data_IF_822665752806
#
_entry.id   IF_822665752806
#
_cell.length_a   1.000
_cell.length_b   1.000
_cell.length_c   1.000
_cell.angle_alpha   90.00
_cell.angle_beta   90.00
_cell.angle_gamma   90.00
#
_symmetry.space_group_name_H-M   'P 1'
#
loop_
_entity.id
_entity.type
_entity.pdbx_description
1 polymer ?
#
# COMPACT_ATOMS: atom_id res chain seq x y z
N UNK A 1 63.82 -2.39 -41.87
CA UNK A 1 63.01 -3.84 -42.53
C UNK A 1 62.96 -4.40 -40.95
N UNK A 2 61.62 -4.47 -40.15
CA UNK A 2 60.59 -5.56 -40.40
C UNK A 2 60.54 -6.93 -39.81
N UNK A 3 59.85 -7.19 -38.72
CA UNK A 3 58.44 -7.40 -38.53
C UNK A 3 58.27 -7.79 -37.25
N UNK A 4 56.72 -7.35 -37.31
CA UNK A 4 55.50 -7.80 -36.01
C UNK A 4 55.93 -9.73 -35.42
N UNK A 5 55.57 -9.73 -33.93
CA UNK A 5 54.86 -10.25 -33.03
C UNK A 5 54.15 -9.89 -31.87
N UNK A 6 53.23 -9.08 -31.94
CA UNK A 6 52.05 -8.55 -31.37
C UNK A 6 50.68 -9.30 -31.74
N UNK A 7 50.96 -10.66 -31.45
CA UNK A 7 49.37 -11.56 -31.32
C UNK A 7 49.65 -11.96 -30.04
N UNK A 8 49.13 -11.43 -29.24
CA UNK A 8 48.03 -11.83 -28.20
C UNK A 8 46.93 -11.32 -28.23
N UNK A 9 46.04 -12.21 -28.73
CA UNK A 9 44.41 -12.36 -28.99
C UNK A 9 43.86 -11.39 -27.67
N UNK A 10 43.64 -10.05 -27.77
CA UNK A 10 42.78 -10.07 -26.51
C UNK A 10 41.27 -10.91 -25.80
N UNK A 11 41.45 -11.25 -25.38
CA UNK A 11 39.97 -12.09 -24.11
C UNK A 11 39.14 -11.44 -24.64
N UNK A 12 38.28 -11.93 -25.39
CA UNK A 12 36.90 -11.35 -26.19
C UNK A 12 36.52 -11.11 -24.74
N UNK A 13 36.07 -9.55 -24.34
CA UNK A 13 34.90 -9.30 -23.27
C UNK A 13 33.63 -10.09 -24.07
N UNK A 14 33.70 -11.05 -22.73
CA UNK A 14 32.01 -12.17 -23.26
C UNK A 14 30.96 -10.62 -22.97
N UNK A 15 30.43 -10.74 -24.37
CA UNK A 15 29.32 -9.83 -24.50
C UNK A 15 27.92 -9.90 -23.46
N UNK A 16 28.24 -9.40 -22.59
CA UNK A 16 26.69 -9.05 -21.78
C UNK A 16 25.18 -9.39 -22.72
N UNK A 17 24.68 -9.69 -22.61
CA UNK A 17 23.72 -10.57 -22.87
C UNK A 17 22.64 -8.72 -22.80
N UNK A 18 22.17 -8.31 -24.58
CA UNK A 18 21.04 -7.16 -23.92
C UNK A 18 19.90 -7.27 -22.70
N UNK A 19 19.72 -8.18 -22.26
CA UNK A 19 18.51 -8.74 -21.50
C UNK A 19 19.31 -8.71 -20.18
N UNK A 20 20.53 -9.11 -19.68
CA UNK A 20 21.20 -8.76 -18.82
C UNK A 20 21.56 -7.24 -18.57
N UNK A 21 22.24 -6.38 -19.73
CA UNK A 21 22.33 -5.28 -19.67
C UNK A 21 20.96 -4.42 -18.99
N UNK A 22 19.95 -4.83 -19.60
CA UNK A 22 18.29 -3.95 -19.25
C UNK A 22 18.22 -4.66 -17.80
N UNK A 23 18.36 -5.83 -17.31
CA UNK A 23 17.96 -5.79 -15.96
C UNK A 23 18.94 -5.26 -15.33
N UNK A 24 20.05 -5.39 -15.10
CA UNK A 24 20.96 -4.60 -14.12
C UNK A 24 20.56 -3.42 -13.95
N UNK A 25 20.73 -2.78 -14.90
CA UNK A 25 20.10 -1.00 -14.81
C UNK A 25 18.69 -0.71 -14.31
N UNK A 26 18.14 -1.59 -14.57
CA UNK A 26 16.68 -1.33 -14.38
C UNK A 26 16.50 -1.79 -12.54
N UNK A 27 17.08 -2.85 -12.08
CA UNK A 27 17.27 -3.66 -10.79
C UNK A 27 17.71 -2.37 -9.66
N UNK A 28 18.99 -1.81 -10.49
CA UNK A 28 19.79 -0.32 -10.16
C UNK A 28 18.96 0.99 -9.36
N UNK A 29 18.14 0.98 -10.64
CA UNK A 29 17.48 2.36 -10.68
C UNK A 29 15.70 2.09 -9.65
N UNK A 30 15.80 0.76 -9.29
CA UNK A 30 14.65 0.25 -8.71
C UNK A 30 14.83 0.43 -7.20
N UNK A 31 16.56 -0.06 -6.60
CA UNK A 31 16.79 0.31 -5.72
C UNK A 31 17.10 1.35 -5.41
N UNK A 32 17.53 1.76 -5.97
CA UNK A 32 17.20 3.59 -5.93
C UNK A 32 15.83 4.21 -5.31
N UNK A 33 14.98 3.85 -6.38
CA UNK A 33 13.81 4.11 -6.12
C UNK A 33 13.16 3.45 -4.63
N UNK A 34 13.09 2.14 -4.53
CA UNK A 34 13.21 1.71 -3.17
C UNK A 34 13.71 2.52 -1.83
N UNK A 35 15.02 2.95 -1.75
CA UNK A 35 15.88 3.74 -0.90
C UNK A 35 15.61 5.12 -0.63
N UNK A 36 14.86 5.87 -1.93
CA UNK A 36 14.87 7.59 -1.62
C UNK A 36 13.42 7.38 -2.09
N UNK A 37 12.33 7.05 -2.73
CA UNK A 37 11.16 7.36 -3.15
C UNK A 37 11.12 7.64 -4.47
N UNK A 38 10.24 7.82 -5.03
CA UNK A 38 10.18 8.41 -6.46
C UNK A 38 10.16 9.96 -6.46
N UNK A 39 11.29 10.48 -5.96
CA UNK A 39 11.32 12.24 -5.75
C UNK A 39 10.55 12.91 -7.14
N UNK A 40 10.09 14.45 -6.89
CA UNK A 40 9.86 15.30 -7.79
C UNK A 40 11.41 15.37 -8.05
N UNK A 41 11.96 15.56 -8.89
CA UNK A 41 13.37 15.55 -10.19
C UNK A 41 13.90 13.86 -9.90
N UNK A 42 13.66 13.03 -9.83
CA UNK A 42 13.76 11.46 -10.58
C UNK A 42 14.50 11.96 -11.77
N UNK A 43 14.18 12.92 -12.86
CA UNK A 43 14.63 13.28 -13.68
C UNK A 43 16.24 13.57 -13.43
N UNK A 44 16.34 13.59 -12.35
CA UNK A 44 18.12 14.35 -12.04
C UNK A 44 18.77 13.35 -11.86
N UNK A 45 18.49 11.97 -11.78
CA UNK A 45 19.18 10.91 -11.89
C UNK A 45 19.59 11.27 -13.36
N UNK A 46 21.25 11.22 -13.27
CA UNK A 46 21.88 11.00 -14.40
C UNK A 46 22.07 9.57 -15.16
N UNK A 47 21.46 9.31 -16.01
CA UNK A 47 21.67 8.15 -16.55
C UNK A 47 23.10 7.86 -16.82
N UNK A 48 23.98 8.68 -17.05
CA UNK A 48 25.44 8.35 -16.45
C UNK A 48 25.81 7.41 -15.23
N UNK A 49 25.47 8.21 -14.27
CA UNK A 49 25.61 7.57 -13.02
C UNK A 49 24.79 6.44 -12.77
N UNK A 50 23.57 6.01 -13.31
CA UNK A 50 23.07 4.85 -13.00
C UNK A 50 23.71 3.83 -13.87
N UNK A 51 24.37 4.53 -15.22
CA UNK A 51 25.33 3.34 -15.87
C UNK A 51 26.33 2.61 -15.07
N UNK A 52 27.28 3.91 -14.57
CA UNK A 52 28.13 3.77 -13.81
C UNK A 52 28.08 2.81 -12.46
N UNK A 53 26.97 3.12 -11.78
CA UNK A 53 26.30 2.20 -10.87
C UNK A 53 26.37 0.74 -11.11
N UNK A 54 25.43 0.84 -12.10
CA UNK A 54 24.95 -0.44 -12.23
C UNK A 54 26.15 -1.23 -13.20
N UNK A 55 27.69 -0.69 -13.35
CA UNK A 55 28.52 -1.00 -14.36
C UNK A 55 28.02 -1.91 -15.12
N UNK A 56 27.10 -1.09 -16.02
CA UNK A 56 27.12 -1.94 -17.62
C UNK A 56 27.75 -1.33 -18.67
N UNK A 57 27.53 -1.28 -19.82
CA UNK A 57 28.33 -0.79 -20.49
C UNK A 57 27.57 0.40 -21.71
N UNK A 58 28.10 1.30 -21.02
CA UNK A 58 27.06 2.64 -21.76
C UNK A 58 27.07 2.73 -23.28
N UNK A 59 27.16 2.11 -24.12
CA UNK A 59 26.93 1.97 -25.76
C UNK A 59 25.92 0.76 -26.05
N UNK A 60 26.09 0.04 -24.41
CA UNK A 60 24.88 -1.17 -24.70
C UNK A 60 23.51 -0.78 -24.56
N UNK A 61 23.70 0.28 -23.11
CA UNK A 61 22.22 1.05 -22.89
C UNK A 61 21.93 1.92 -23.89
N UNK A 62 22.70 2.40 -24.60
CA UNK A 62 21.88 3.75 -25.45
C UNK A 62 21.16 2.60 -27.15
N UNK A 63 21.95 1.46 -26.55
CA UNK A 63 21.21 -0.17 -28.23
C UNK A 63 20.38 -0.59 -27.42
N UNK A 64 19.84 -0.05 -26.30
CA UNK A 64 18.73 -1.15 -25.50
C UNK A 64 16.97 0.59 -25.79
N UNK A 65 17.42 1.23 -25.40
CA UNK A 65 16.75 2.63 -25.21
C UNK A 65 17.33 3.95 -25.71
N UNK A 66 16.23 3.92 -26.83
CA UNK A 66 16.47 4.95 -27.69
C UNK A 66 16.65 6.38 -27.45
N UNK A 67 15.96 6.88 -26.27
CA UNK A 67 15.86 8.08 -25.33
C UNK A 67 15.84 7.86 -24.18
N UNK A 68 16.58 8.80 -23.14
CA UNK A 68 16.28 8.76 -21.51
C UNK A 68 14.44 8.12 -21.04
N UNK A 69 13.66 8.89 -21.87
CA UNK A 69 12.04 8.49 -21.58
C UNK A 69 11.80 7.08 -22.03
N UNK A 70 12.34 6.55 -22.75
CA UNK A 70 12.04 5.54 -23.18
C UNK A 70 12.43 4.29 -21.91
N UNK A 71 13.33 4.72 -21.31
CA UNK A 71 14.05 4.21 -19.99
C UNK A 71 13.05 4.56 -19.09
N UNK A 72 13.02 5.44 -18.92
CA UNK A 72 11.73 6.42 -17.94
C UNK A 72 10.31 5.76 -17.65
N UNK A 73 9.63 5.49 -19.16
CA UNK A 73 8.85 4.66 -18.87
C UNK A 73 8.57 3.53 -18.80
N UNK A 74 9.66 2.85 -19.02
CA UNK A 74 9.99 1.27 -18.57
C UNK A 74 10.13 0.84 -17.02
N UNK A 75 10.55 2.12 -16.41
CA UNK A 75 11.44 2.15 -15.11
C UNK A 75 9.86 2.45 -14.21
N UNK A 76 9.37 3.57 -14.68
CA UNK A 76 7.74 3.98 -13.79
C UNK A 76 6.69 2.45 -14.19
N UNK A 77 6.77 1.68 -15.14
CA UNK A 77 6.20 0.54 -15.46
C UNK A 77 6.80 -0.50 -14.01
N UNK A 78 7.72 -0.48 -14.22
CA UNK A 78 8.39 -1.74 -12.99
C UNK A 78 8.52 -1.37 -11.71
N UNK A 79 8.64 0.26 -11.27
CA UNK A 79 7.80 1.02 -9.86
C UNK A 79 6.62 0.74 -9.83
N UNK A 80 6.08 0.49 -10.79
CA UNK A 80 4.15 0.47 -10.03
C UNK A 80 3.71 -1.26 -10.45
N UNK A 81 4.22 -1.89 -11.21
CA UNK A 81 4.49 -2.94 -10.59
C UNK A 81 4.96 -3.91 -9.58
N UNK A 82 6.22 -2.80 -8.41
CA UNK A 82 6.39 -3.50 -7.33
C UNK A 82 5.90 -2.67 -6.09
N UNK A 83 5.10 -1.32 -7.01
CA UNK A 83 4.23 -0.75 -5.42
C UNK A 83 3.49 -1.96 -5.30
N UNK A 84 4.03 -2.43 -3.66
CA UNK A 84 2.59 -2.74 -2.92
C UNK A 84 1.97 -1.97 -2.09
N UNK A 85 1.12 -1.50 -1.78
CA UNK A 85 0.33 -0.42 -0.52
C UNK A 85 0.98 -1.51 0.72
N UNK A 86 2.39 -0.92 1.19
CA UNK A 86 2.46 -0.89 2.51
C UNK A 86 1.39 -0.72 3.74
N UNK A 87 0.17 -0.58 3.38
CA UNK A 87 -0.47 -0.16 4.36
C UNK A 87 -1.63 -1.38 5.06
N UNK A 88 -1.42 -2.74 4.71
CA UNK A 88 -1.70 -3.52 5.55
C UNK A 88 -0.29 -4.02 6.19
N UNK A 89 -0.29 -3.50 7.40
CA UNK A 89 0.67 -4.18 8.35
C UNK A 89 -0.08 -5.57 9.32
N UNK A 90 0.78 -6.53 8.92
CA UNK A 90 0.24 -7.93 9.33
C UNK A 90 0.40 -7.71 10.82
N UNK A 91 1.08 -7.30 11.51
CA UNK A 91 1.29 -7.29 12.85
C UNK A 91 0.31 -5.91 13.60
N UNK A 92 -0.13 -5.02 12.82
CA UNK A 92 -0.93 -4.02 13.12
C UNK A 92 -2.79 -5.34 13.00
N UNK A 93 -2.68 -5.99 12.25
CA UNK A 93 -3.79 -6.76 11.78
C UNK A 93 -3.79 -7.95 13.28
N UNK A 94 -3.12 -8.39 13.76
CA UNK A 94 -2.55 -9.46 14.75
C UNK A 94 -2.62 -8.64 15.83
N UNK A 95 -2.32 -7.38 16.41
CA UNK A 95 -2.01 -6.77 17.58
C UNK A 95 -3.88 -6.49 17.55
N UNK A 96 -4.81 -5.90 16.55
CA UNK A 96 -5.91 -5.75 16.78
C UNK A 96 -6.91 -7.10 17.28
N UNK A 97 -6.85 -8.10 16.86
CA UNK A 97 -6.68 -9.61 17.72
C UNK A 97 -6.86 -9.77 18.88
N UNK A 98 -5.48 -9.58 19.25
CA UNK A 98 -4.86 -9.58 20.72
C UNK A 98 -5.44 -8.68 21.76
N UNK A 99 -5.98 -7.36 20.85
CA UNK A 99 -6.86 -6.40 21.60
C UNK A 99 -7.89 -7.00 22.15
N UNK A 100 -8.76 -7.40 21.00
CA UNK A 100 -9.93 -7.75 21.27
C UNK A 100 -10.16 -9.02 22.23
N UNK A 101 -9.42 -10.00 22.15
CA UNK A 101 -9.27 -11.33 23.31
C UNK A 101 -9.17 -10.51 24.02
N UNK A 102 -8.41 -9.36 24.33
CA UNK A 102 -7.98 -8.93 25.90
C UNK A 102 -9.35 -8.63 26.64
N UNK A 103 -10.09 -7.95 25.53
CA UNK A 103 -11.42 -6.99 26.16
C UNK A 103 -12.92 -7.77 25.76
N UNK A 104 -12.38 -9.14 25.50
CA UNK A 104 -13.70 -10.28 24.78
C UNK A 104 -14.62 -10.17 26.23
N UNK A 105 -14.80 -9.77 26.86
CA UNK A 105 -15.79 -9.88 28.36
C UNK A 105 -16.86 -8.16 27.76
N UNK A 106 -16.29 -7.45 27.26
CA UNK A 106 -17.14 -6.87 27.25
C UNK A 106 -17.78 -6.27 25.65
N UNK A 107 -17.75 -7.23 24.84
CA UNK A 107 -18.83 -7.83 23.98
C UNK A 107 -19.76 -8.10 23.94
N UNK A 108 -20.24 -8.86 25.59
CA UNK A 108 -21.30 -9.30 25.66
C UNK A 108 -22.36 -7.87 26.19
N UNK A 109 -22.48 -6.71 26.15
CA UNK A 109 -22.87 -5.71 25.90
C UNK A 109 -22.92 -4.37 25.42
N UNK A 110 -24.06 -3.82 25.02
CA UNK A 110 -23.96 -3.14 23.27
C UNK A 110 -22.95 -1.89 23.82
N UNK A 111 -22.73 -1.28 25.24
CA UNK A 111 -21.97 -0.13 26.15
C UNK A 111 -20.74 -0.94 25.77
N UNK A 112 -20.39 -2.19 25.89
CA UNK A 112 -18.95 -2.38 25.71
C UNK A 112 -18.16 -2.53 24.14
N UNK A 113 -19.42 -2.73 23.60
CA UNK A 113 -18.91 -2.93 22.06
C UNK A 113 -18.99 -1.75 21.86
N UNK A 114 -19.51 -0.60 22.01
CA UNK A 114 -19.27 0.63 21.52
C UNK A 114 -17.85 1.68 22.07
N UNK A 115 -17.44 1.02 23.04
CA UNK A 115 -16.04 1.41 24.07
C UNK A 115 -14.96 0.85 23.13
N UNK A 116 -15.25 -0.64 23.05
CA UNK A 116 -14.53 -1.17 21.77
C UNK A 116 -14.14 -0.77 21.11
N UNK A 117 -15.26 -0.38 19.87
CA UNK A 117 -15.28 -0.36 18.47
C UNK A 117 -14.12 1.14 18.53
N UNK A 118 -14.66 2.04 19.53
CA UNK A 118 -14.09 3.73 19.61
C UNK A 118 -12.34 3.38 20.14
N UNK A 119 -12.06 2.64 20.74
CA UNK A 119 -10.74 2.28 21.59
C UNK A 119 -9.82 1.39 20.00
N UNK A 120 -10.66 0.70 19.43
CA UNK A 120 -9.65 0.23 18.49
C UNK A 120 -9.98 0.68 17.13
N UNK A 121 -10.55 1.39 16.77
CA UNK A 121 -10.68 2.58 15.79
C UNK A 121 -9.47 3.55 15.73
N UNK A 122 -9.69 4.00 17.34
CA UNK A 122 -8.08 5.07 17.30
C UNK A 122 -6.99 4.29 17.46
N UNK A 123 -6.34 3.11 18.28
CA UNK A 123 -5.41 3.49 18.26
C UNK A 123 -5.22 2.61 16.54
N UNK A 124 -5.96 1.45 15.19
CA UNK A 124 -5.95 1.00 14.19
C UNK A 124 -5.53 2.84 13.43
N UNK A 125 -6.04 3.98 13.58
CA UNK A 125 -5.87 4.77 12.57
C UNK A 125 -4.69 5.48 13.13
N UNK A 126 -3.97 5.33 14.51
CA UNK A 126 -3.17 6.36 14.89
C UNK A 126 -1.78 5.44 14.72
N UNK A 127 -1.73 3.91 14.79
CA UNK A 127 -0.59 3.48 14.02
C UNK A 127 -0.75 3.14 12.72
N UNK A 128 -1.66 3.19 12.00
CA UNK A 128 -1.65 3.34 10.46
C UNK A 128 -1.06 4.42 9.81
N UNK A 129 -2.03 5.76 10.67
CA UNK A 129 -1.03 7.16 9.84
C UNK A 129 0.24 6.82 10.05
N UNK A 130 1.09 6.81 11.15
CA UNK A 130 2.23 6.68 11.49
C UNK A 130 3.12 5.91 10.34
N UNK A 131 2.45 4.43 10.49
CA UNK A 131 2.95 3.32 9.44
C UNK A 131 2.52 3.94 8.09
N UNK A 132 1.36 4.76 7.58
CA UNK A 132 1.90 4.83 6.23
C UNK A 132 2.73 5.79 5.54
N UNK A 133 2.28 6.89 6.73
CA UNK A 133 2.80 8.07 6.16
C UNK A 133 4.35 8.23 6.27
N UNK A 134 5.15 7.71 7.11
CA UNK A 134 6.62 7.29 7.03
C UNK A 134 7.06 6.71 6.24
N UNK A 135 5.94 5.75 5.83
CA UNK A 135 6.56 4.68 4.92
C UNK A 135 6.94 5.28 2.75
N UNK A 136 8.25 4.40 2.46
CA UNK A 136 8.73 5.18 1.28
C UNK A 136 7.95 4.51 0.02
N UNK A 137 7.23 3.30 0.62
CA UNK A 137 6.20 2.50 -0.48
C UNK A 137 4.71 3.21 -1.28
N UNK A 138 4.56 3.92 0.49
CA UNK A 138 3.17 5.25 0.09
C UNK A 138 3.51 6.37 -0.95
N UNK A 139 4.64 7.43 -0.25
CA UNK A 139 5.51 8.04 -0.93
C UNK A 139 5.52 8.01 -2.40
N UNK A 140 6.50 7.04 -2.41
CA UNK A 140 6.31 6.35 -3.73
C UNK A 140 4.74 5.92 -4.84
N UNK A 141 3.75 5.54 -4.16
CA UNK A 141 2.63 5.85 -4.30
C UNK A 141 1.93 6.70 -5.10
N UNK A 142 1.91 8.02 -4.01
CA UNK A 142 1.43 8.92 -4.29
C UNK A 142 2.11 10.05 -5.65
N UNK A 143 3.39 10.09 -5.61
CA UNK A 143 4.18 10.30 -6.61
C UNK A 143 3.91 10.25 -8.11
N UNK A 144 3.61 8.94 -7.95
CA UNK A 144 3.23 7.99 -9.27
C UNK A 144 2.16 8.39 -9.69
N UNK A 145 0.94 8.56 -8.62
CA UNK A 145 -0.40 8.85 -9.05
C UNK A 145 -0.65 9.92 -9.28
N UNK A 146 0.41 10.70 -8.69
CA UNK A 146 0.49 12.57 -9.43
C UNK A 146 0.77 12.71 -10.42
N UNK A 147 1.91 11.84 -10.88
CA UNK A 147 2.11 11.50 -12.45
C UNK A 147 1.47 10.64 -13.59
N UNK A 148 0.84 10.03 -12.96
CA UNK A 148 -0.35 9.08 -13.65
C UNK A 148 -1.69 10.29 -14.15
N UNK A 149 -1.97 11.34 -13.01
CA UNK A 149 -2.88 12.21 -13.24
C UNK A 149 -2.69 13.64 -14.38
N UNK A 150 -1.19 13.84 -14.63
CA UNK A 150 -0.51 15.13 -15.16
C UNK A 150 0.72 14.65 -16.33
N UNK A 151 0.83 13.28 -16.50
CA UNK A 151 2.13 13.04 -17.62
C UNK A 151 1.06 13.10 -18.90
N UNK A 152 1.89 13.83 -19.99
CA UNK A 152 1.58 13.96 -21.48
C UNK A 152 1.09 12.76 -22.32
N UNK A 153 2.19 11.63 -22.71
CA UNK A 153 2.38 10.61 -23.35
C UNK A 153 0.64 10.23 -22.73
N UNK A 154 -0.08 9.61 -23.41
CA UNK A 154 -1.38 9.11 -23.29
C UNK A 154 -1.26 7.39 -22.80
N UNK A 155 -0.30 6.67 -23.65
CA UNK A 155 -0.05 5.19 -23.79
C UNK A 155 0.67 5.07 -22.30
N UNK A 156 1.64 6.19 -21.70
CA UNK A 156 2.51 5.77 -20.56
C UNK A 156 1.34 5.92 -19.33
N UNK A 157 0.64 6.92 -19.59
CA UNK A 157 -0.20 7.44 -18.77
C UNK A 157 -1.31 6.24 -18.21
N UNK A 158 -1.47 5.36 -19.31
CA UNK A 158 -2.51 3.93 -18.98
C UNK A 158 -1.74 3.07 -18.57
N UNK A 159 -0.58 2.73 -18.93
CA UNK A 159 0.29 1.28 -18.03
C UNK A 159 0.52 1.99 -16.86
N UNK A 160 0.81 3.27 -16.49
CA UNK A 160 0.96 3.78 -14.55
C UNK A 160 -0.49 3.53 -14.21
N UNK A 161 -1.52 3.88 -14.65
CA UNK A 161 -2.81 3.47 -14.15
C UNK A 161 -3.38 1.79 -14.13
N UNK A 162 -2.89 1.16 -15.32
CA UNK A 162 -2.88 0.33 -14.58
C UNK A 162 -2.05 -0.66 -13.85
N UNK A 163 -1.06 -0.17 -13.95
CA UNK A 163 -0.35 -0.84 -12.76
C UNK A 163 -0.61 -0.36 -10.97
N UNK A 164 -0.97 0.80 -10.95
CA UNK A 164 -1.74 1.61 -9.88
C UNK A 164 -2.91 0.60 -9.56
N UNK A 165 -3.78 0.57 -10.23
CA UNK A 165 -5.31 -0.24 -10.61
C UNK A 165 -4.98 -1.87 -9.68
N UNK A 166 -3.87 -2.36 -10.45
CA UNK A 166 -3.82 -3.82 -10.20
C UNK A 166 -3.48 -4.15 -8.63
N UNK A 167 -2.15 -2.95 -8.07
CA UNK A 167 -1.97 -2.53 -6.56
C UNK A 167 -3.29 -2.06 -5.77
N UNK A 168 -3.96 -1.46 -6.32
CA UNK A 168 -5.22 -0.94 -5.32
C UNK A 168 -6.00 -2.51 -4.91
N UNK A 169 -5.96 -2.93 -6.03
CA UNK A 169 -7.07 -3.74 -6.17
C UNK A 169 -6.56 -5.43 -4.85
N UNK A 170 -5.59 -5.63 -5.46
CA UNK A 170 -4.68 -6.54 -4.34
C UNK A 170 -5.02 -6.05 -3.18
N UNK A 171 -4.66 -4.60 -2.26
CA UNK A 171 -5.03 -4.03 -0.92
C UNK A 171 -6.35 -3.90 -1.10
N UNK A 172 -7.34 -3.81 -1.91
CA UNK A 172 -8.79 -3.63 -1.16
C UNK A 172 -9.14 -5.19 -0.90
N UNK A 173 -8.79 -6.68 -2.06
CA UNK A 173 -9.05 -7.81 -1.55
C UNK A 173 -8.52 -8.24 -0.32
N UNK A 174 -6.97 -8.15 0.50
CA UNK A 174 -6.59 -7.93 1.72
C UNK A 174 -7.50 -7.32 2.94
N UNK A 175 -7.88 -6.07 2.61
CA UNK A 175 -8.31 -5.49 4.08
C UNK A 175 -9.95 -6.07 3.72
N UNK A 176 -10.70 -5.87 2.95
CA UNK A 176 -12.14 -6.60 2.55
C UNK A 176 -12.11 -8.20 3.88
N UNK A 177 -10.96 -8.73 3.44
CA UNK A 177 -10.93 -10.01 4.76
C UNK A 177 -10.75 -9.80 5.85
N UNK A 178 -10.11 -8.76 5.98
CA UNK A 178 -9.61 -7.86 7.08
C UNK A 178 -11.27 -7.58 8.35
N UNK A 179 -11.85 -6.55 7.37
CA UNK A 179 -13.04 -5.90 7.78
C UNK A 179 -14.12 -7.20 7.97
N UNK A 180 -14.63 -7.81 6.76
CA UNK A 180 -15.42 -9.02 7.20
C UNK A 180 -15.15 -9.49 8.43
N UNK A 181 -14.21 -9.92 8.63
CA UNK A 181 -13.54 -10.89 9.93
C UNK A 181 -14.27 -9.82 11.08
N UNK A 182 -13.47 -8.34 11.01
CA UNK A 182 -13.03 -8.07 12.84
C UNK A 182 -14.99 -7.29 12.56
N UNK A 183 -15.45 -6.74 11.76
CA UNK A 183 -16.55 -5.96 12.21
C UNK A 183 -17.87 -7.01 12.65
N UNK A 184 -17.79 -7.93 12.24
CA UNK A 184 -18.74 -8.78 13.40
C UNK A 184 -18.31 -9.52 14.57
N UNK A 185 -16.91 -9.56 14.50
CA UNK A 185 -16.50 -9.59 15.88
C UNK A 185 -16.96 -9.02 16.68
N UNK A 186 -16.95 -7.79 16.65
CA UNK A 186 -16.83 -6.46 17.93
C UNK A 186 -18.65 -6.58 17.62
N UNK A 187 -19.64 -7.34 17.04
CA UNK A 187 -21.13 -7.25 17.24
C UNK A 187 -21.49 -5.93 16.30
N UNK A 188 -20.95 -5.39 15.00
CA UNK A 188 -21.30 -5.14 14.40
C UNK A 188 -21.61 -5.63 12.76
N UNK A 189 -22.58 -4.95 12.13
CA UNK A 189 -22.78 -5.58 10.76
C UNK A 189 -22.46 -4.83 9.57
N UNK A 190 -22.02 -4.98 8.36
CA UNK A 190 -21.69 -3.60 7.03
C UNK A 190 -23.30 -3.19 6.94
N UNK A 191 -23.75 -2.21 6.69
CA UNK A 191 -24.97 -1.48 6.20
C UNK A 191 -25.73 -2.19 4.95
N UNK A 192 -26.80 -2.71 5.42
CA UNK A 192 -27.77 -3.53 4.14
C UNK A 192 -27.37 -2.87 2.85
N UNK A 193 -27.57 -1.82 2.51
CA UNK A 193 -27.66 -1.19 1.34
C UNK A 193 -26.17 -1.10 0.84
N UNK A 194 -24.91 -1.47 1.16
CA UNK A 194 -24.15 -2.02 0.46
C UNK A 194 -23.92 -3.46 0.04
N UNK A 195 -24.82 -4.13 0.33
CA UNK A 195 -24.73 -5.68 -0.50
C UNK A 195 -23.60 -6.69 -0.26
N UNK A 196 -23.18 -6.42 0.94
CA UNK A 196 -22.16 -7.25 1.80
C UNK A 196 -21.17 -7.30 0.93
N UNK A 197 -20.42 -5.79 0.53
CA UNK A 197 -19.21 -5.45 -0.54
C UNK A 197 -18.55 -4.09 0.56
N UNK A 198 -17.37 -4.61 1.34
CA UNK A 198 -16.66 -4.17 2.37
C UNK A 198 -15.76 -3.01 1.37
N UNK A 199 -15.60 -3.22 0.05
CA UNK A 199 -14.41 -2.39 -0.44
C UNK A 199 -14.87 -0.72 -0.38
N UNK A 200 -15.87 -0.63 -0.48
CA UNK A 200 -16.32 0.71 -0.38
C UNK A 200 -16.00 1.54 1.10
N UNK A 201 -15.68 0.70 1.97
CA UNK A 201 -15.73 0.69 3.26
C UNK A 201 -13.60 1.03 3.52
N UNK A 202 -13.21 -0.29 2.47
CA UNK A 202 -11.69 -0.01 2.68
C UNK A 202 -11.28 1.29 2.20
N UNK A 203 -11.73 1.67 0.74
CA UNK A 203 -11.19 3.04 0.18
C UNK A 203 -11.61 4.08 0.89
N UNK A 204 -13.07 3.99 1.42
CA UNK A 204 -13.35 5.64 2.25
C UNK A 204 -12.25 5.55 3.50
N UNK A 205 -11.59 4.35 4.03
CA UNK A 205 -10.98 4.48 5.29
C UNK A 205 -9.40 4.47 5.14
N UNK A 206 -8.95 4.09 3.71
CA UNK A 206 -7.59 4.58 3.50
C UNK A 206 -7.55 6.01 3.10
N UNK A 207 -8.65 6.43 2.10
CA UNK A 207 -8.61 7.61 1.63
C UNK A 207 -8.35 8.63 2.42
N UNK A 208 -8.90 8.71 3.66
CA UNK A 208 -8.74 9.85 4.77
C UNK A 208 -7.71 9.51 5.66
N UNK A 209 -6.86 8.42 5.44
CA UNK A 209 -5.55 8.44 5.97
C UNK A 209 -4.48 8.91 5.26
N UNK A 210 -4.52 8.71 3.77
CA UNK A 210 -3.92 9.18 2.89
C UNK A 210 -3.83 10.77 2.73
N UNK A 211 -5.18 11.27 2.68
CA UNK A 211 -5.08 12.58 2.46
C UNK A 211 -4.93 13.26 3.60
N UNK A 212 -4.91 12.71 5.18
CA UNK A 212 -4.25 13.41 6.10
C UNK A 212 -2.70 13.67 6.15
N UNK A 213 -2.40 12.52 5.36
CA UNK A 213 -0.75 12.11 5.22
C UNK A 213 -0.19 12.77 4.04
N UNK A 214 -0.95 13.22 3.28
CA UNK A 214 -0.54 14.50 2.36
C UNK A 214 -0.77 15.83 2.98
N UNK A 215 -2.11 16.37 3.34
CA UNK A 215 -2.29 17.47 4.53
C UNK A 215 -1.21 17.68 5.32
N UNK A 216 -0.55 17.00 6.25
CA UNK A 216 0.41 16.75 6.86
C UNK A 216 1.82 17.95 6.33
N UNK A 217 1.59 17.70 5.30
CA UNK A 217 2.80 18.52 4.37
C UNK A 217 2.55 20.16 4.48
N UNK A 218 1.60 20.46 4.40
CA UNK A 218 1.28 21.85 4.42
C UNK A 218 0.63 22.33 5.88
N UNK A 219 -0.02 21.82 6.32
CA UNK A 219 -0.64 22.19 8.13
C UNK A 219 -0.12 20.89 9.11
N UNK A 220 0.74 20.88 9.34
CA UNK A 220 1.12 20.11 10.34
C UNK A 220 0.54 20.37 11.43
N UNK A 221 0.22 21.14 12.21
CA UNK A 221 0.10 21.41 14.07
C UNK A 221 -1.58 21.29 13.66
N UNK A 222 -2.45 20.84 12.70
CA UNK A 222 -3.99 20.37 12.75
C UNK A 222 -3.95 18.80 12.66
N UNK A 223 -3.38 18.48 11.66
CA UNK A 223 -3.08 16.93 11.91
C UNK A 223 -3.22 16.31 12.39
N UNK A 224 -1.18 16.80 13.08
CA UNK A 224 -1.14 16.38 14.32
C UNK A 224 -1.87 16.71 15.89
N UNK A 225 -2.35 17.47 15.62
CA UNK A 225 -3.11 17.91 16.99
C UNK A 225 -3.64 17.09 17.88
N UNK A 226 -3.87 16.98 18.69
CA UNK A 226 -4.89 16.32 19.91
C UNK A 226 -5.75 16.99 20.17
N UNK A 227 -6.59 16.59 20.61
CA UNK A 227 -8.08 16.85 20.92
C UNK A 227 -8.66 15.96 21.90
N UNK A 228 -9.33 16.87 23.17
CA UNK A 228 -10.03 16.18 24.08
C UNK A 228 -11.32 15.83 23.80
N UNK A 229 -11.76 14.81 23.66
CA UNK A 229 -13.24 14.49 23.66
C UNK A 229 -13.60 13.59 24.99
N UNK A 230 -14.74 13.47 24.45
CA UNK A 230 -16.04 12.99 26.00
C UNK A 230 -16.12 11.23 25.24
N UNK A 231 -15.25 10.82 25.39
CA UNK A 231 -16.04 9.42 25.32
C UNK A 231 -16.58 8.41 26.22
N UNK A 232 -18.32 8.73 26.35
CA UNK A 232 -18.59 8.48 27.13
C UNK A 232 -18.85 8.44 28.65
N UNK A 233 -18.34 9.77 29.15
CA UNK A 233 -18.32 9.98 30.58
C UNK A 233 -16.58 9.71 30.65
N UNK A 234 -15.66 9.48 29.70
CA UNK A 234 -14.41 9.18 29.80
C UNK A 234 -13.51 10.21 29.10
N UNK A 235 -12.89 11.48 29.47
CA UNK A 235 -11.88 12.18 28.61
C UNK A 235 -10.83 11.85 28.19
N UNK A 236 -10.46 12.17 27.08
CA UNK A 236 -9.72 11.38 25.94
C UNK A 236 -8.84 11.89 25.34
N UNK A 237 -8.11 12.38 25.09
CA UNK A 237 -6.90 12.75 24.13
C UNK A 237 -6.86 12.04 22.65
N UNK A 238 -7.11 12.26 21.35
CA UNK A 238 -7.46 11.53 20.27
C UNK A 238 -6.42 12.59 19.35
N UNK A 239 -6.15 11.86 18.69
CA UNK A 239 -5.40 12.39 17.30
C UNK A 239 -6.90 12.99 16.50
N UNK A 240 -6.59 13.58 14.93
CA UNK A 240 -7.12 13.93 14.08
C UNK A 240 -7.66 12.84 12.96
N UNK A 241 -6.59 11.71 13.49
CA UNK A 241 -6.76 10.36 12.12
C UNK A 241 -7.67 9.56 12.89
N UNK A 242 -7.88 9.46 14.45
CA UNK A 242 -8.42 9.11 14.83
C UNK A 242 -9.98 9.02 14.72
N UNK A 243 -10.01 10.55 15.10
CA UNK A 243 -11.63 11.19 14.68
C UNK A 243 -12.40 10.29 13.95
N UNK A 244 -10.96 11.18 12.65
CA UNK A 244 -11.89 10.97 11.34
C UNK A 244 -12.21 9.48 10.97
N UNK A 245 -10.86 8.94 11.22
CA UNK A 245 -11.40 7.33 10.91
C UNK A 245 -12.27 6.38 11.59
N UNK A 246 -12.77 6.89 12.93
CA UNK A 246 -13.41 6.81 13.84
C UNK A 246 -14.85 6.72 12.76
N UNK A 247 -15.11 8.48 12.47
CA UNK A 247 -16.28 8.67 11.87
C UNK A 247 -16.40 8.26 10.74
N UNK A 248 -15.51 7.87 9.72
CA UNK A 248 -15.79 6.44 8.45
C UNK A 248 -16.24 5.30 9.21
N UNK A 249 -15.87 4.75 9.75
CA UNK A 249 -16.28 3.12 10.04
C UNK A 249 -17.89 3.34 10.73
N UNK A 250 -18.37 4.27 11.44
CA UNK A 250 -19.62 4.38 11.87
C UNK A 250 -20.35 4.61 10.70
N UNK A 251 -19.96 5.28 9.96
CA UNK A 251 -21.04 5.30 8.47
C UNK A 251 -21.17 4.27 8.27
N UNK A 252 -20.23 3.22 8.02
CA UNK A 252 -20.75 2.21 7.21
C UNK A 252 -20.82 0.98 7.93
N UNK A 253 -20.90 0.76 9.59
CA UNK A 253 -21.63 -0.52 9.79
C UNK A 253 -22.51 0.12 10.81
N UNK A 254 -23.50 -0.29 11.07
CA UNK A 254 -25.02 -0.69 12.38
C UNK A 254 -24.65 -1.69 13.18
N UNK A 255 -25.18 -2.13 14.27
CA UNK A 255 -25.14 -2.76 15.29
C UNK A 255 -25.91 -3.93 14.89
N UNK A 256 -25.22 -5.04 15.28
CA UNK A 256 -25.89 -6.68 14.47
C UNK A 256 -26.89 -6.98 15.69
N UNK A 257 -28.59 -7.03 15.10
CA UNK A 257 -29.47 -7.15 16.16
C UNK A 257 -29.39 -8.68 16.10
N UNK A 258 -28.40 -9.63 15.27
CA UNK A 258 -28.47 -10.85 15.13
C UNK A 258 -26.61 -11.38 16.48
N UNK A 259 -26.55 -10.50 16.61
CA UNK A 259 -24.89 -10.86 17.54
C UNK A 259 -24.89 -11.78 18.53
N UNK A 260 -24.28 -12.56 18.68
CA UNK A 260 -24.18 -13.57 19.33
C UNK A 260 -22.58 -13.29 20.09
N UNK A 261 -22.45 -13.06 21.56
CA UNK A 261 -21.36 -12.43 22.08
C UNK A 261 -20.71 -14.19 22.67
N UNK A 262 -20.95 -14.86 22.55
CA UNK A 262 -20.72 -16.23 23.33
C UNK A 262 -19.90 -16.75 22.19
N UNK A 263 -20.46 -16.89 20.98
CA UNK A 263 -19.83 -17.00 19.38
C UNK A 263 -18.70 -16.53 18.83
N UNK A 264 -18.92 -15.28 19.14
CA UNK A 264 -17.65 -13.88 19.21
C UNK A 264 -16.60 -14.36 19.93
N UNK A 265 -16.89 -14.35 21.41
CA UNK A 265 -15.86 -14.74 22.21
C UNK A 265 -15.08 -15.32 22.41
N UNK A 266 -16.05 -16.60 21.90
CA UNK A 266 -15.41 -18.40 21.57
C UNK A 266 -14.06 -18.14 20.21
N UNK A 267 -14.67 -17.53 19.07
CA UNK A 267 -13.52 -16.97 18.43
C UNK A 267 -12.67 -16.49 18.25
N UNK A 268 -12.84 -15.10 19.05
CA UNK A 268 -11.28 -14.62 19.80
C UNK A 268 -9.93 -15.42 20.33
N UNK A 269 -11.35 -16.20 20.97
CA UNK A 269 -10.55 -17.72 21.99
C UNK A 269 -9.42 -18.45 21.35
N UNK A 270 -9.84 -18.96 20.22
CA UNK A 270 -9.74 -19.93 19.48
C UNK A 270 -8.13 -19.50 18.46
N UNK A 271 -8.13 -18.25 18.56
CA UNK A 271 -6.38 -17.98 18.27
C UNK A 271 -6.94 -17.49 16.57
N UNK A 272 -5.34 -16.87 16.17
CA UNK A 272 -6.02 -16.48 14.63
C UNK A 272 -5.49 -17.41 13.37
N UNK A 273 -5.37 -18.28 13.82
CA UNK A 273 -5.14 -19.90 13.23
C UNK A 273 -6.50 -20.09 11.86
N UNK A 274 -7.21 -19.06 12.05
CA UNK A 274 -8.89 -19.51 11.37
C UNK A 274 -8.64 -17.60 10.60
N UNK A 275 -8.10 -17.10 10.66
CA UNK A 275 -8.05 -16.35 9.67
C UNK A 275 -8.31 -16.86 8.31
N UNK A 276 -9.12 -16.39 7.43
CA UNK A 276 -9.02 -17.37 5.94
C UNK A 276 -7.43 -17.10 5.60
N UNK A 277 -6.36 -17.70 5.44
CA UNK A 277 -5.43 -17.72 4.45
C UNK A 277 -5.63 -17.22 2.99
N UNK A 278 -5.57 -15.85 2.90
CA UNK A 278 -6.29 -15.53 1.43
C UNK A 278 -5.61 -16.15 0.42
N UNK A 279 -6.27 -17.13 -0.53
CA UNK A 279 -5.88 -17.57 -2.00
C UNK A 279 -6.12 -16.71 -2.47
N UNK A 280 -5.31 -15.87 -3.51
CA UNK A 280 -6.02 -15.30 -4.31
C UNK A 280 -6.85 -15.64 -5.48
N UNK A 281 -7.72 -15.35 -5.20
CA UNK A 281 -8.89 -16.16 -6.52
C UNK A 281 -8.15 -15.83 -7.98
N UNK A 282 -8.17 -17.19 -8.57
CA UNK A 282 -7.82 -17.39 -9.73
C UNK A 282 -8.64 -16.19 -10.46
N UNK A 283 -7.70 -15.54 -11.48
CA UNK A 283 -8.61 -14.69 -12.37
C UNK A 283 -8.73 -15.68 -13.55
N UNK A 284 -10.16 -16.07 -13.78
CA UNK A 284 -10.73 -16.74 -14.60
C UNK A 284 -11.23 -15.43 -15.47
N UNK A 285 -10.48 -14.85 -16.16
CA UNK A 285 -10.49 -13.83 -17.56
C UNK A 285 -11.21 -14.89 -18.42
N UNK A 286 -12.91 -14.94 -18.23
CA UNK A 286 -13.79 -15.05 -19.17
C UNK A 286 -13.51 -13.99 -20.47
N UNK A 287 -12.94 -14.55 -21.38
CA UNK A 287 -12.52 -13.51 -22.45
C UNK A 287 -14.11 -13.45 -22.85
N UNK A 288 -14.39 -12.07 -22.95
CA UNK A 288 -15.58 -11.30 -24.16
C UNK A 288 -14.81 -11.61 -25.21
N UNK A 289 -15.13 -12.62 -26.20
CA UNK A 289 -15.32 -13.13 -27.40
C UNK A 289 -16.97 -11.83 -27.80
N UNK A 290 -16.67 -11.17 -28.64
CA UNK A 290 -17.75 -10.75 -29.76
C UNK A 290 -18.28 -9.08 -29.11
#
# INVERSE_FOLDING_TARGET
MSENSWTKAGAGRTRVPKDEVRAKLLDTAMALVQANGLTVGFEHLLMDDLIKEAGVPRSSVYRIWESKEAFFEELLSEVANQVSPGRADEESLVATWEYLGFRADELRTPEGRRRILVDVTGLAAEQNFESVTSSIQWRTYVALSSTALSYPDARVRERIIEALRNSELAFLDQMEVFYRNIVPAVGYRLRPDLNDDYRPLVVAAAAIIEGLGIARTTIPDLVEGRYNVDNEGRPAEVSLAAISYHAIIMAFIVPDPAYDAEAAIARLSSGIDEMPVVQPRSRDYDGIDD
#
